data_IF_664701823181
#
_entry.id   IF_664701823181
#
_cell.length_a   1.000
_cell.length_b   1.000
_cell.length_c   1.000
_cell.angle_alpha   90.00
_cell.angle_beta   90.00
_cell.angle_gamma   90.00
#
_symmetry.space_group_name_H-M   'P 1'
#
loop_
_entity.id
_entity.type
_entity.pdbx_description
1 polymer ?
#
# COMPACT_ATOMS: atom_id res chain seq x y z
N UNK A 1 -79.64 -0.64 -51.34
CA UNK A 1 -78.98 -1.51 -50.96
C UNK A 1 -77.95 -1.07 -50.33
N UNK A 2 -77.58 -0.43 -48.90
CA UNK A 2 -77.34 -1.30 -47.67
C UNK A 2 -75.71 -1.76 -47.72
N UNK A 3 -75.21 -1.64 -47.03
CA UNK A 3 -74.95 -0.39 -45.39
C UNK A 3 -73.76 -1.35 -44.66
N UNK A 4 -72.81 0.04 -44.19
CA UNK A 4 -71.68 0.10 -43.40
C UNK A 4 -70.65 -0.87 -43.18
N UNK A 5 -69.30 -0.66 -42.70
CA UNK A 5 -69.23 -0.08 -41.45
C UNK A 5 -67.63 -0.41 -41.24
N UNK A 6 -66.88 0.30 -40.47
CA UNK A 6 -65.69 0.97 -40.02
C UNK A 6 -64.28 0.56 -40.18
N UNK A 7 -63.63 1.95 -40.71
CA UNK A 7 -62.76 2.14 -39.68
C UNK A 7 -61.54 1.41 -39.13
N UNK A 8 -60.06 2.20 -39.43
CA UNK A 8 -59.18 2.35 -38.23
C UNK A 8 -57.77 2.73 -38.93
N UNK A 9 -57.68 4.07 -38.62
CA UNK A 9 -56.74 5.12 -38.72
C UNK A 9 -55.77 4.44 -37.54
N UNK A 10 -54.54 4.02 -38.33
CA UNK A 10 -52.96 4.11 -37.62
C UNK A 10 -51.82 4.93 -38.00
N UNK A 11 -51.22 6.19 -36.99
CA UNK A 11 -49.99 6.56 -38.10
C UNK A 11 -49.00 5.32 -37.24
N UNK A 12 -47.85 5.41 -38.04
CA UNK A 12 -46.95 4.72 -37.47
C UNK A 12 -46.02 5.66 -37.05
N UNK A 13 -45.64 5.88 -35.81
CA UNK A 13 -45.23 6.74 -35.05
C UNK A 13 -43.35 5.73 -34.84
N UNK A 14 -42.66 6.32 -35.75
CA UNK A 14 -40.94 6.07 -35.76
C UNK A 14 -41.05 5.74 -34.10
N UNK A 15 -40.16 4.32 -33.84
CA UNK A 15 -39.34 4.13 -32.65
C UNK A 15 -37.95 3.71 -33.28
N UNK A 16 -36.93 4.80 -33.01
CA UNK A 16 -35.67 4.68 -33.49
C UNK A 16 -35.29 3.95 -32.18
N UNK A 17 -34.95 2.17 -32.64
CA UNK A 17 -34.53 1.52 -32.10
C UNK A 17 -32.73 1.83 -31.66
N UNK A 18 -32.36 2.55 -30.18
CA UNK A 18 -31.20 2.90 -29.63
C UNK A 18 -30.45 1.36 -29.83
N UNK A 19 -29.22 1.62 -30.45
CA UNK A 19 -28.08 0.88 -30.87
C UNK A 19 -28.04 -0.21 -29.12
N UNK A 20 -27.88 -1.17 -28.88
CA UNK A 20 -27.37 -1.83 -27.75
C UNK A 20 -25.77 -1.24 -27.27
N UNK A 21 -25.42 -1.46 -26.07
CA UNK A 21 -24.11 -1.23 -26.03
C UNK A 21 -23.45 -2.51 -26.66
N UNK A 22 -21.94 -1.77 -27.29
CA UNK A 22 -20.89 -2.56 -27.72
C UNK A 22 -20.48 -2.82 -26.30
N UNK A 23 -20.35 -4.67 -26.92
CA UNK A 23 -19.68 -5.29 -25.99
C UNK A 23 -18.13 -5.14 -25.60
N UNK A 24 -17.40 -4.23 -24.86
CA UNK A 24 -16.17 -4.35 -24.16
C UNK A 24 -15.62 -5.47 -24.55
N UNK A 25 -14.20 -5.28 -25.66
CA UNK A 25 -13.43 -6.65 -25.71
C UNK A 25 -12.41 -7.28 -24.43
N UNK A 26 -13.16 -8.45 -23.73
CA UNK A 26 -12.31 -9.23 -22.58
C UNK A 26 -10.96 -9.53 -23.98
N UNK A 27 -9.90 -8.32 -23.34
CA UNK A 27 -8.25 -8.85 -23.43
C UNK A 27 -7.95 -8.41 -22.19
N UNK A 28 -7.90 -8.79 -20.96
CA UNK A 28 -7.25 -8.34 -19.97
C UNK A 28 -5.94 -9.43 -19.99
N UNK A 29 -4.80 -8.55 -20.96
CA UNK A 29 -3.37 -8.92 -21.23
C UNK A 29 -3.13 -9.86 -19.84
N UNK A 30 -2.99 -11.17 -20.42
CA UNK A 30 -2.06 -12.03 -19.61
C UNK A 30 -0.69 -11.29 -18.92
N UNK A 31 -0.81 -10.49 -17.75
CA UNK A 31 0.49 -10.45 -16.85
C UNK A 31 1.93 -11.59 -17.47
N UNK A 32 2.45 -11.26 -17.37
CA UNK A 32 4.16 -11.98 -18.00
C UNK A 32 4.22 -12.97 -16.58
N UNK A 33 4.03 -14.41 -16.77
CA UNK A 33 4.97 -14.85 -15.31
C UNK A 33 5.87 -14.69 -15.61
N UNK A 34 6.22 -14.08 -14.42
CA UNK A 34 7.89 -13.57 -14.35
C UNK A 34 8.82 -15.03 -13.94
N UNK A 35 9.73 -15.20 -14.95
CA UNK A 35 10.47 -16.46 -14.57
C UNK A 35 11.00 -16.75 -13.27
N UNK A 36 10.68 -17.67 -12.88
CA UNK A 36 10.52 -18.22 -11.83
C UNK A 36 11.72 -18.35 -11.37
N UNK A 37 12.01 -16.99 -9.86
CA UNK A 37 13.36 -17.24 -9.75
C UNK A 37 13.16 -18.57 -8.59
N UNK A 38 14.77 -18.83 -9.10
CA UNK A 38 15.10 -20.45 -7.79
C UNK A 38 14.90 -19.85 -6.74
N UNK A 39 13.99 -19.52 -5.53
CA UNK A 39 13.86 -19.46 -4.38
C UNK A 39 15.16 -19.24 -3.48
N UNK A 40 15.72 -17.85 -2.89
CA UNK A 40 17.09 -18.56 -2.59
C UNK A 40 17.14 -19.12 -1.04
N UNK A 41 18.00 -19.22 -0.81
CA UNK A 41 18.26 -20.27 0.42
C UNK A 41 17.67 -19.75 1.73
N UNK A 42 16.72 -20.18 2.47
CA UNK A 42 16.73 -19.39 3.88
C UNK A 42 18.17 -19.22 4.77
N UNK A 43 18.08 -17.89 5.63
CA UNK A 43 18.91 -17.64 6.24
C UNK A 43 19.20 -18.58 7.29
N UNK A 44 20.64 -19.41 7.93
CA UNK A 44 20.49 -19.75 9.04
C UNK A 44 20.91 -19.36 10.33
N UNK A 45 20.33 -19.65 11.30
CA UNK A 45 20.85 -18.74 12.82
C UNK A 45 21.97 -19.36 13.03
N UNK A 46 23.37 -17.82 12.78
CA UNK A 46 24.59 -18.27 13.25
C UNK A 46 24.76 -18.00 14.42
N UNK A 47 24.24 -17.19 15.17
CA UNK A 47 24.29 -17.14 16.76
C UNK A 47 23.58 -18.13 17.67
N UNK A 48 23.63 -19.20 18.08
CA UNK A 48 22.69 -20.35 18.87
C UNK A 48 22.68 -19.43 20.05
N UNK A 49 23.22 -18.44 21.11
CA UNK A 49 23.38 -17.86 22.12
C UNK A 49 22.60 -17.13 21.96
N UNK A 50 22.09 -16.42 21.18
CA UNK A 50 21.41 -14.91 20.80
C UNK A 50 19.88 -14.90 21.72
N UNK A 51 19.74 -14.51 23.03
CA UNK A 51 18.63 -14.61 23.64
C UNK A 51 17.02 -14.03 22.76
N UNK A 52 17.24 -13.93 21.45
CA UNK A 52 16.39 -13.10 21.34
C UNK A 52 16.31 -11.80 21.35
N UNK A 53 15.33 -11.09 20.65
CA UNK A 53 14.55 -9.69 20.52
C UNK A 53 13.27 -9.45 21.24
N UNK A 54 13.34 -8.78 22.41
CA UNK A 54 11.53 -8.30 22.97
C UNK A 54 11.13 -7.29 22.55
N UNK A 55 9.64 -7.22 22.45
CA UNK A 55 8.82 -6.40 21.61
C UNK A 55 7.78 -5.89 22.69
N UNK A 56 7.28 -4.75 22.77
CA UNK A 56 5.91 -4.83 23.37
C UNK A 56 4.65 -4.45 22.80
N UNK A 57 5.13 -4.11 21.54
CA UNK A 57 4.09 -4.31 20.40
C UNK A 57 3.06 -5.78 20.20
N UNK A 58 1.89 -5.36 20.08
CA UNK A 58 0.70 -6.57 20.28
C UNK A 58 1.10 -7.94 19.39
N UNK A 59 1.49 -7.30 18.14
CA UNK A 59 2.22 -7.99 17.02
C UNK A 59 3.24 -8.16 16.17
N UNK A 60 4.42 -9.02 16.20
CA UNK A 60 5.25 -8.56 15.24
C UNK A 60 6.10 -9.85 14.62
N UNK A 61 6.52 -9.62 13.11
CA UNK A 61 7.53 -10.33 12.60
C UNK A 61 8.23 -9.60 11.77
N UNK A 62 9.65 -10.66 11.91
CA UNK A 62 10.66 -10.39 10.88
C UNK A 62 11.12 -11.74 9.98
N UNK A 63 10.85 -11.25 8.88
CA UNK A 63 10.62 -12.27 7.19
C UNK A 63 12.08 -11.80 6.58
N UNK A 64 12.92 -12.93 6.01
CA UNK A 64 13.87 -12.87 5.27
C UNK A 64 12.99 -12.17 3.49
N UNK A 65 13.12 -11.61 3.13
CA UNK A 65 12.89 -10.95 1.92
C UNK A 65 13.48 -12.40 0.52
N UNK A 66 14.11 -12.52 0.50
CA UNK A 66 14.61 -13.75 -0.74
C UNK A 66 13.89 -15.02 -0.85
N UNK A 67 14.04 -15.52 0.46
CA UNK A 67 13.44 -17.08 0.29
C UNK A 67 12.68 -16.69 1.10
N UNK A 68 11.87 -15.87 2.16
CA UNK A 68 10.25 -15.82 2.49
C UNK A 68 10.45 -16.55 3.60
N UNK A 69 11.52 -16.88 4.40
CA UNK A 69 11.54 -17.45 5.95
C UNK A 69 11.48 -16.25 6.86
N UNK A 70 10.45 -17.22 7.87
CA UNK A 70 10.21 -15.96 8.98
C UNK A 70 11.44 -16.32 10.06
N UNK A 71 11.69 -15.12 10.64
CA UNK A 71 12.81 -15.30 11.37
C UNK A 71 12.60 -15.02 12.96
N UNK A 72 11.31 -14.67 12.74
CA UNK A 72 11.11 -13.97 14.21
C UNK A 72 9.46 -13.88 13.90
N UNK A 73 8.60 -14.32 15.01
CA UNK A 73 6.99 -14.00 15.03
C UNK A 73 6.62 -13.90 16.52
N UNK A 74 5.63 -13.25 16.74
CA UNK A 74 4.73 -12.74 17.62
C UNK A 74 3.43 -12.30 17.53
N UNK A 75 2.66 -13.28 17.55
CA UNK A 75 1.01 -12.92 17.30
C UNK A 75 0.76 -12.87 16.23
N UNK A 76 1.82 -13.42 15.27
CA UNK A 76 1.93 -12.84 13.97
C UNK A 76 0.90 -13.47 12.54
N UNK A 77 -0.74 -14.34 13.11
CA UNK A 77 -1.21 -14.16 12.33
C UNK A 77 -2.53 -13.80 12.69
N UNK A 78 -2.68 -12.96 14.13
CA UNK A 78 -3.76 -12.40 14.19
C UNK A 78 -3.99 -10.90 13.85
N UNK A 79 -5.27 -11.21 13.25
CA UNK A 79 -5.59 -9.53 12.38
C UNK A 79 -5.39 -7.93 13.36
N UNK A 80 -4.87 -6.98 12.97
CA UNK A 80 -5.07 -5.63 13.67
C UNK A 80 -5.21 -4.88 12.92
N UNK A 81 -6.01 -3.69 13.36
CA UNK A 81 -6.35 -2.40 12.40
C UNK A 81 -5.17 -2.05 12.25
N UNK A 82 -4.33 -2.11 10.82
CA UNK A 82 -3.27 -1.58 10.11
C UNK A 82 -3.15 -0.27 9.97
N UNK A 83 -4.16 0.43 10.13
CA UNK A 83 -4.38 2.32 9.78
C UNK A 83 -3.71 2.39 8.17
N UNK A 84 -2.68 3.37 8.20
CA UNK A 84 -2.03 3.89 6.92
C UNK A 84 -1.06 2.83 6.35
N UNK A 85 -0.84 1.52 6.89
CA UNK A 85 -0.44 0.85 6.03
C UNK A 85 -1.10 0.16 4.84
N UNK A 86 -2.29 0.61 5.19
CA UNK A 86 -3.29 0.11 4.20
C UNK A 86 -2.51 0.60 2.54
N UNK A 87 -2.56 2.39 2.42
CA UNK A 87 -2.11 3.30 1.52
C UNK A 87 -0.64 2.02 0.51
N UNK A 88 -0.05 0.95 1.19
CA UNK A 88 0.59 0.42 0.37
C UNK A 88 0.47 -0.35 -0.50
N UNK A 89 -1.00 -0.64 -0.21
CA UNK A 89 -1.92 -2.19 -1.36
C UNK A 89 -2.51 -0.84 -2.08
N UNK A 90 -3.47 0.47 -1.80
CA UNK A 90 -3.66 1.13 -2.25
C UNK A 90 -2.62 1.78 -3.42
N UNK A 91 -1.31 2.10 -2.95
CA UNK A 91 -0.23 2.48 -3.99
C UNK A 91 -0.26 1.81 -5.08
N UNK A 92 0.08 -0.13 -4.49
CA UNK A 92 -0.11 -0.91 -5.86
C UNK A 92 -0.92 -1.17 -6.39
N UNK A 93 -2.41 -0.70 -6.53
CA UNK A 93 -3.49 -0.63 -7.59
C UNK A 93 -3.23 0.31 -8.11
N UNK A 94 -2.76 1.49 -7.87
CA UNK A 94 -2.72 3.10 -8.24
C UNK A 94 -1.62 2.27 -9.42
N UNK A 95 -0.27 1.92 -9.29
CA UNK A 95 0.63 1.64 -10.04
C UNK A 95 0.02 1.12 -11.25
N UNK A 96 -0.35 -0.19 -10.79
CA UNK A 96 -0.96 -1.36 -12.11
C UNK A 96 -2.11 -0.92 -12.80
N UNK A 97 -2.64 0.26 -12.43
CA UNK A 97 -3.16 0.98 -13.39
C UNK A 97 -3.23 1.78 -14.47
N UNK A 98 -1.66 1.59 -14.30
CA UNK A 98 -0.89 2.75 -15.38
C UNK A 98 -0.85 3.84 -14.91
N UNK A 99 -0.45 4.49 -13.91
CA UNK A 99 0.12 5.74 -13.38
C UNK A 99 0.63 7.16 -14.40
N UNK A 100 -0.37 7.19 -14.83
CA UNK A 100 1.03 9.21 -15.41
C UNK A 100 1.01 10.09 -14.50
N UNK A 101 1.76 10.04 -14.32
CA UNK A 101 2.64 11.11 -13.40
C UNK A 101 2.52 12.60 -13.92
N UNK A 102 2.22 13.31 -14.98
CA UNK A 102 1.83 14.51 -15.31
C UNK A 102 0.30 14.65 -15.47
N UNK A 103 -0.59 13.77 -15.13
CA UNK A 103 -1.95 13.86 -15.33
C UNK A 103 -2.16 14.37 -13.83
N UNK A 104 -3.10 15.46 -13.82
CA UNK A 104 -3.01 16.41 -12.19
C UNK A 104 -4.62 15.62 -11.65
N UNK A 105 -4.43 15.32 -10.34
CA UNK A 105 -5.27 15.51 -9.11
C UNK A 105 -5.94 16.58 -8.99
N UNK A 106 -7.04 16.67 -8.77
CA UNK A 106 -8.23 18.08 -8.25
C UNK A 106 -8.23 17.06 -6.49
N UNK A 107 -7.97 18.09 -5.57
CA UNK A 107 -8.88 17.44 -4.31
C UNK A 107 -9.97 18.08 -4.36
N UNK A 108 -11.51 17.16 -3.78
CA UNK A 108 -12.69 17.64 -3.24
C UNK A 108 -13.13 17.39 -2.21
N UNK A 109 -14.17 18.31 -1.81
CA UNK A 109 -14.93 17.79 -0.74
C UNK A 109 -14.49 16.31 0.43
N UNK A 110 -15.52 15.37 -1.20
CA UNK A 110 -15.70 13.96 -0.68
C UNK A 110 -14.08 13.71 -0.21
N UNK A 111 -13.39 14.08 -0.24
CA UNK A 111 -11.87 13.34 -0.38
C UNK A 111 -11.30 13.50 1.24
N UNK A 112 -12.00 14.32 1.70
CA UNK A 112 -11.49 14.71 3.38
C UNK A 112 -12.13 13.84 4.08
N UNK A 113 -11.31 13.16 5.11
CA UNK A 113 -11.97 12.27 6.35
C UNK A 113 -12.27 13.29 7.34
N UNK A 114 -12.91 12.53 8.69
CA UNK A 114 -13.36 13.42 9.62
C UNK A 114 -12.14 13.37 10.64
N UNK A 115 -11.12 12.58 10.85
CA UNK A 115 -9.86 12.49 11.61
C UNK A 115 -8.56 12.60 10.60
N UNK A 116 -7.83 12.98 11.01
CA UNK A 116 -6.75 13.73 10.57
C UNK A 116 -5.86 14.59 9.98
N UNK A 117 -4.63 15.15 9.45
CA UNK A 117 -4.39 16.02 8.92
C UNK A 117 -4.71 16.66 7.84
N UNK A 118 -5.28 17.31 7.48
CA UNK A 118 -5.60 18.10 6.53
C UNK A 118 -4.20 19.27 5.70
N UNK A 119 -3.95 18.82 4.65
CA UNK A 119 -2.87 19.33 3.95
C UNK A 119 -3.51 20.28 3.15
N UNK A 120 -4.35 20.08 2.10
CA UNK A 120 -4.88 20.41 0.94
C UNK A 120 -6.18 21.09 1.02
N UNK A 121 -6.72 21.72 0.27
CA UNK A 121 -7.92 22.80 0.32
C UNK A 121 -9.05 21.90 -1.02
N UNK A 122 -9.80 21.91 -0.68
CA UNK A 122 -10.94 21.25 -1.69
C UNK A 122 -10.64 22.64 -3.18
N UNK A 123 -10.48 22.09 -4.44
CA UNK A 123 -10.32 22.64 -5.86
C UNK A 123 -8.88 22.90 -5.58
N UNK A 124 -7.79 22.39 -4.73
CA UNK A 124 -6.63 22.75 -5.05
C UNK A 124 -5.88 21.10 -5.34
N UNK A 125 -5.37 21.57 -6.84
CA UNK A 125 -4.80 20.67 -7.37
C UNK A 125 -2.61 20.58 -8.02
N UNK A 126 -2.94 19.27 -8.06
CA UNK A 126 -0.75 18.87 -8.36
C UNK A 126 -0.93 17.94 -9.20
N UNK A 127 0.64 17.72 -9.50
CA UNK A 127 0.36 16.20 -10.59
C UNK A 127 0.10 15.13 -9.92
N UNK A 128 -0.36 13.97 -10.87
CA UNK A 128 -0.34 12.55 -9.87
C UNK A 128 0.76 12.06 -9.59
N UNK A 129 1.93 12.30 -9.83
CA UNK A 129 3.60 12.02 -9.60
C UNK A 129 3.24 12.31 -7.84
N UNK A 130 3.14 13.99 -8.42
CA UNK A 130 3.62 14.33 -6.71
C UNK A 130 2.32 14.07 -5.56
N UNK A 131 1.18 13.75 -6.23
CA UNK A 131 0.13 13.48 -5.16
C UNK A 131 0.61 11.91 -4.93
N UNK A 132 1.01 11.00 -5.57
CA UNK A 132 1.63 9.68 -5.06
C UNK A 132 2.65 9.79 -3.98
N UNK A 133 3.51 10.22 -4.33
CA UNK A 133 4.68 10.73 -3.46
C UNK A 133 4.31 11.49 -1.98
N UNK A 134 3.30 12.59 -1.84
CA UNK A 134 2.82 13.02 -1.29
C UNK A 134 2.05 11.84 -0.04
N UNK A 135 1.28 11.34 -0.84
CA UNK A 135 0.42 10.14 -0.34
C UNK A 135 1.58 9.15 0.42
N UNK A 136 2.30 8.81 0.01
CA UNK A 136 3.31 7.57 0.91
C UNK A 136 4.24 8.14 1.69
N UNK A 137 4.61 9.80 1.54
CA UNK A 137 6.01 10.00 2.39
C UNK A 137 4.87 10.89 3.65
N UNK A 138 4.08 11.78 3.53
CA UNK A 138 3.61 12.02 4.49
C UNK A 138 2.14 11.07 5.05
N UNK A 139 1.93 10.35 4.63
CA UNK A 139 0.43 9.66 4.82
C UNK A 139 -0.49 10.48 4.60
N UNK A 140 -0.78 11.43 3.47
CA UNK A 140 -1.99 12.17 3.08
C UNK A 140 -2.93 11.17 3.41
N UNK A 141 -4.24 11.49 3.70
CA UNK A 141 -5.65 10.78 3.46
C UNK A 141 -6.46 11.20 2.51
N UNK A 142 -6.35 12.48 2.55
CA UNK A 142 -7.19 12.95 0.95
C UNK A 142 -6.70 12.43 -0.66
N UNK A 143 -5.52 12.33 -0.37
CA UNK A 143 -4.92 11.64 -1.84
C UNK A 143 -5.32 10.48 -1.95
N UNK A 144 -4.81 9.65 -0.62
CA UNK A 144 -5.86 8.13 -0.88
C UNK A 144 -7.03 8.01 -1.54
N UNK A 145 -7.64 9.03 -0.63
CA UNK A 145 -9.35 9.17 -1.37
C UNK A 145 -9.53 9.54 -2.31
N UNK A 146 -8.85 10.88 -3.18
CA UNK A 146 -9.05 10.83 -4.64
C UNK A 146 -8.32 10.08 -5.40
N UNK A 147 -7.62 9.69 -5.36
CA UNK A 147 -6.96 8.37 -6.03
C UNK A 147 -8.34 6.99 -5.97
N UNK A 148 -8.78 6.66 -4.98
CA UNK A 148 -9.80 6.06 -5.25
C UNK A 148 -11.10 6.32 -5.85
N UNK A 149 -11.18 7.99 -5.90
CA UNK A 149 -12.63 8.76 -6.01
C UNK A 149 -11.94 8.53 -7.80
N UNK A 150 -11.35 8.93 -8.36
CA UNK A 150 -10.72 9.23 -9.81
C UNK A 150 -10.10 8.03 -10.72
N UNK A 151 -10.45 6.94 -9.81
CA UNK A 151 -9.84 5.74 -10.52
C UNK A 151 -10.35 5.37 -11.71
N UNK A 152 -10.23 4.63 -12.49
CA UNK A 152 -11.49 3.88 -13.33
C UNK A 152 -12.51 3.39 -13.10
N UNK A 153 -13.60 3.04 -13.25
CA UNK A 153 -14.73 2.69 -12.48
C UNK A 153 -15.30 3.56 -10.99
N UNK A 154 -14.42 4.44 -10.62
CA UNK A 154 -14.61 5.18 -9.55
C UNK A 154 -14.33 4.32 -8.35
N UNK A 155 -14.33 4.99 -6.73
CA UNK A 155 -14.41 4.29 -6.01
C UNK A 155 -14.52 2.93 -5.48
N UNK A 156 -15.74 2.37 -5.36
CA UNK A 156 -15.97 1.11 -5.36
C UNK A 156 -15.50 0.62 -6.16
N UNK A 157 -14.93 0.66 -7.63
CA UNK A 157 -14.00 -0.42 -8.43
C UNK A 157 -13.00 -0.73 -8.00
N UNK A 158 -12.15 0.63 -7.47
CA UNK A 158 -11.32 1.07 -6.86
C UNK A 158 -10.54 0.07 -5.54
N UNK A 159 -11.89 0.06 -4.69
CA UNK A 159 -11.41 -1.30 -3.51
C UNK A 159 -12.17 -2.23 -4.12
N UNK A 160 -12.34 -2.43 -4.54
CA UNK A 160 -12.93 -3.99 -5.67
C UNK A 160 -11.06 -4.42 -6.31
N UNK A 161 -10.58 -3.49 -6.89
CA UNK A 161 -9.46 -3.95 -6.59
C UNK A 161 -7.99 -4.19 -5.66
N UNK A 162 -8.37 -3.30 -5.02
CA UNK A 162 -8.02 -3.83 -3.61
C UNK A 162 -8.20 -4.90 -2.84
N UNK A 163 -9.11 -5.27 -3.06
CA UNK A 163 -9.18 -6.48 -2.05
C UNK A 163 -9.15 -7.99 -3.28
N UNK A 164 -9.04 -7.59 -4.53
CA UNK A 164 -8.88 -8.34 -5.54
C UNK A 164 -7.51 -8.57 -5.42
N UNK A 165 -6.50 -8.01 -5.05
CA UNK A 165 -4.82 -7.61 -5.37
C UNK A 165 -4.74 -8.08 -3.90
N UNK A 166 -5.56 -8.04 -2.68
CA UNK A 166 -5.08 -8.45 -1.36
C UNK A 166 -5.16 -10.17 -1.44
N UNK A 167 -6.04 -10.42 -2.12
CA UNK A 167 -6.36 -12.33 -2.25
C UNK A 167 -4.95 -12.86 -3.25
N UNK A 168 -5.22 -11.64 -4.45
CA UNK A 168 -3.83 -12.54 -5.07
C UNK A 168 -2.46 -12.19 -4.00
N UNK A 169 -2.25 -11.75 -3.73
CA UNK A 169 -0.87 -11.79 -2.86
C UNK A 169 -1.38 -12.72 -1.31
N UNK A 170 -2.18 -13.53 -1.09
CA UNK A 170 -2.65 -14.35 -0.27
C UNK A 170 -2.80 -13.92 1.04
N UNK A 171 -2.87 -12.35 1.10
CA UNK A 171 -3.45 -11.76 2.35
C UNK A 171 -4.82 -12.37 3.15
N UNK A 172 -4.57 -13.59 4.02
CA UNK A 172 -5.23 -14.55 4.01
C UNK A 172 -6.37 -14.16 5.49
N UNK A 173 -5.71 -12.71 6.04
CA UNK A 173 -6.47 -12.15 7.38
C UNK A 173 -6.85 -10.61 7.30
N UNK A 174 -6.79 -10.12 5.88
CA UNK A 174 -6.98 -9.14 5.67
C UNK A 174 -8.41 -8.86 5.09
N UNK A 175 -8.62 -7.56 5.98
CA UNK A 175 -9.82 -6.98 5.32
C UNK A 175 -9.33 -5.30 4.71
N UNK A 176 -10.06 -4.51 3.96
CA UNK A 176 -10.11 -3.55 3.06
C UNK A 176 -11.43 -2.99 3.17
N UNK A 177 -11.53 -1.55 3.76
CA UNK A 177 -13.03 -1.01 3.30
C UNK A 177 -12.59 0.34 2.76
N UNK A 178 -11.62 1.29 2.78
CA UNK A 178 -11.21 2.51 2.30
C UNK A 178 -9.81 2.08 1.93
N UNK A 179 -9.37 3.04 1.21
CA UNK A 179 -8.15 3.37 0.29
C UNK A 179 -6.61 3.99 1.25
N UNK A 180 -7.30 4.54 2.38
CA UNK A 180 -6.37 5.14 3.25
C UNK A 180 -6.38 4.76 4.27
N UNK A 181 -6.91 3.68 4.92
CA UNK A 181 -6.64 3.12 6.09
C UNK A 181 -7.60 3.94 7.25
N UNK A 182 -8.11 4.83 6.90
CA UNK A 182 -8.90 5.25 8.34
C UNK A 182 -9.95 4.76 8.89
N UNK A 183 -10.93 3.42 8.24
CA UNK A 183 -11.52 3.05 8.54
C UNK A 183 -10.80 1.72 9.64
N UNK A 184 -11.25 1.42 10.94
CA UNK A 184 -10.51 0.65 12.30
C UNK A 184 -10.87 -0.81 11.38
N UNK A 185 -11.92 -1.26 10.32
CA UNK A 185 -12.23 -2.27 9.87
C UNK A 185 -10.31 -3.33 8.86
N UNK A 186 -9.96 -1.67 8.46
CA UNK A 186 -8.72 -2.24 7.61
C UNK A 186 -7.84 -2.47 8.14
N UNK A 187 -8.00 -3.87 8.44
CA UNK A 187 -7.14 -5.10 9.64
C UNK A 187 -6.17 -5.86 8.60
N UNK A 188 -5.17 -6.67 9.61
CA UNK A 188 -4.29 -7.49 8.61
C UNK A 188 -3.69 -8.07 9.51
N UNK A 189 -2.93 -9.42 9.67
CA UNK A 189 -2.05 -9.84 10.66
C UNK A 189 -0.55 -9.27 9.86
N UNK A 190 0.12 -9.67 11.43
CA UNK A 190 1.42 -9.51 10.59
C UNK A 190 1.98 -10.25 9.31
N UNK A 191 2.01 -11.09 9.27
CA UNK A 191 2.27 -11.95 8.45
C UNK A 191 1.61 -11.47 7.01
N UNK A 192 0.66 -11.02 6.91
CA UNK A 192 0.19 -10.49 6.02
C UNK A 192 0.98 -9.00 5.32
N UNK A 193 1.16 -8.23 6.35
CA UNK A 193 1.90 -7.24 6.40
C UNK A 193 3.19 -7.46 5.86
N UNK A 194 3.46 -8.35 6.37
CA UNK A 194 4.96 -8.69 6.07
C UNK A 194 5.08 -9.06 4.00
N UNK A 195 3.91 -9.66 3.51
CA UNK A 195 3.76 -10.27 2.13
C UNK A 195 3.38 -9.16 1.62
N UNK A 196 2.37 -8.18 2.01
CA UNK A 196 2.31 -6.60 1.61
C UNK A 196 3.65 -6.08 1.03
N UNK A 197 4.16 -6.13 2.09
CA UNK A 197 5.60 -5.39 2.19
C UNK A 197 6.72 -6.18 1.14
N UNK A 198 6.67 -7.28 1.46
CA UNK A 198 7.46 -8.38 0.02
C UNK A 198 7.39 -7.85 -1.40
N UNK A 199 5.26 -7.72 -1.19
CA UNK A 199 5.21 -7.43 -3.03
C UNK A 199 5.47 -6.09 -3.32
N UNK A 200 5.76 -4.98 -1.96
CA UNK A 200 5.82 -3.74 -3.00
C UNK A 200 7.47 -4.13 -2.86
N UNK A 201 8.17 -4.38 -3.03
CA UNK A 201 9.28 -4.31 -3.39
C UNK A 201 9.39 -4.76 -4.51
N UNK A 202 8.72 -5.55 -5.95
CA UNK A 202 8.84 -5.58 -6.92
C UNK A 202 8.20 -3.92 -7.78
N UNK A 203 7.58 -2.81 -7.09
CA UNK A 203 7.75 -1.31 -6.97
C UNK A 203 8.70 -0.60 -7.27
N UNK A 204 9.45 -0.54 -8.18
CA UNK A 204 10.57 0.55 -8.22
C UNK A 204 10.20 1.95 -7.48
N UNK A 205 9.16 2.41 -8.48
CA UNK A 205 8.62 4.02 -7.99
C UNK A 205 8.47 3.81 -5.86
N UNK A 206 7.99 2.86 -5.70
CA UNK A 206 7.58 3.03 -4.29
C UNK A 206 8.74 2.76 -3.34
N UNK A 207 9.60 1.48 -4.02
CA UNK A 207 11.39 2.03 -3.49
C UNK A 207 12.10 3.35 -3.12
N UNK A 208 12.07 3.85 -4.22
CA UNK A 208 12.21 5.67 -4.32
C UNK A 208 11.43 6.16 -3.61
N UNK A 209 10.79 6.39 -3.40
CA UNK A 209 9.91 7.15 -2.83
C UNK A 209 9.42 7.06 -0.98
N UNK A 210 9.46 5.87 -0.89
CA UNK A 210 9.26 5.52 0.76
C UNK A 210 10.62 5.36 1.00
N UNK A 211 12.03 5.15 0.67
CA UNK A 211 13.38 5.90 1.32
C UNK A 211 13.78 7.26 0.98
N UNK A 212 13.19 7.94 0.60
CA UNK A 212 12.96 9.22 0.06
C UNK A 212 13.23 10.01 1.73
N UNK A 213 13.89 11.38 1.92
CA UNK A 213 13.65 12.60 2.81
C UNK A 213 12.09 13.12 2.41
N UNK A 214 11.97 13.99 2.95
CA UNK A 214 10.68 14.88 2.66
C UNK A 214 10.91 15.67 1.15
N UNK A 215 9.89 16.34 0.11
CA UNK A 215 9.59 17.06 -0.52
C UNK A 215 9.04 18.21 -0.37
N UNK A 216 9.46 19.48 -0.75
CA UNK A 216 8.20 20.55 -1.50
C UNK A 216 7.49 20.66 -2.27
N UNK A 217 6.41 20.06 -2.15
CA UNK A 217 4.97 19.73 -2.66
C UNK A 217 4.69 21.62 -3.70
N UNK A 218 4.48 21.95 -4.77
CA UNK A 218 3.55 23.18 -5.35
C UNK A 218 2.39 22.69 -5.66
N UNK A 219 1.14 23.41 -5.11
CA UNK A 219 0.03 23.15 -5.99
C UNK A 219 -0.02 23.70 -7.11
N UNK A 220 -0.94 23.71 -8.02
CA UNK A 220 -1.29 24.56 -9.66
C UNK A 220 -1.81 25.94 -9.04
N UNK A 221 -2.54 26.21 -7.43
CA UNK A 221 -2.67 27.43 -7.20
C UNK A 221 -1.51 28.13 -6.52
N UNK A 222 -0.34 27.56 -6.76
CA UNK A 222 0.52 28.10 -6.29
C UNK A 222 1.11 28.53 -4.84
N UNK A 223 0.16 27.48 -3.60
CA UNK A 223 0.83 26.95 -2.58
C UNK A 223 1.99 26.12 -3.06
N UNK A 224 2.87 26.53 -1.97
CA UNK A 224 3.87 25.61 -1.28
C UNK A 224 4.05 24.80 -0.08
N UNK A 225 3.87 23.38 -0.14
CA UNK A 225 3.64 22.44 1.56
C UNK A 225 4.77 21.58 1.33
N UNK A 226 5.31 21.41 2.83
CA UNK A 226 6.62 20.74 2.78
C UNK A 226 5.55 19.64 3.13
N UNK A 227 6.50 18.22 2.42
CA UNK A 227 5.55 16.69 2.86
C UNK A 227 6.99 16.11 3.23
N UNK A 228 6.72 15.93 4.66
CA UNK A 228 7.73 15.37 5.48
C UNK A 228 7.41 13.96 5.87
N UNK A 229 8.40 13.25 5.89
CA UNK A 229 8.26 11.83 6.11
C UNK A 229 7.87 11.32 7.24
N UNK A 230 6.82 10.62 7.31
CA UNK A 230 6.08 9.87 8.76
C UNK A 230 7.21 8.64 9.47
N UNK A 231 7.76 8.31 8.68
CA UNK A 231 9.02 7.27 9.05
C UNK A 231 10.38 7.44 9.55
N UNK A 232 10.69 8.17 10.70
CA UNK A 232 11.26 8.40 11.42
C UNK A 232 12.81 7.53 11.12
N UNK A 233 12.64 6.49 10.82
CA UNK A 233 13.71 5.65 10.69
C UNK A 233 14.83 6.38 9.42
N UNK A 234 14.13 7.10 8.90
CA UNK A 234 15.01 7.44 7.16
C UNK A 234 16.24 8.84 7.87
N UNK A 235 16.00 9.11 9.10
CA UNK A 235 16.83 9.41 9.33
C UNK A 235 17.83 9.17 10.71
N UNK A 236 17.44 7.41 10.47
CA UNK A 236 18.14 6.56 11.53
C UNK A 236 19.60 6.27 10.74
N UNK A 237 20.51 5.25 11.30
CA UNK A 237 21.42 4.71 10.58
C UNK A 237 21.31 3.33 10.40
N UNK A 238 19.56 3.09 9.88
CA UNK A 238 19.94 2.01 9.07
C UNK A 238 18.98 2.73 7.38
N UNK A 239 18.80 3.73 6.95
CA UNK A 239 19.06 4.37 6.45
C UNK A 239 20.44 5.03 5.52
N UNK A 240 21.71 4.66 6.30
CA UNK A 240 22.75 5.44 5.94
C UNK A 240 23.74 4.10 6.00
N UNK A 241 24.89 4.74 4.40
CA UNK A 241 25.78 3.77 4.53
C UNK A 241 26.33 3.14 5.87
N UNK A 242 26.46 1.84 5.86
CA UNK A 242 26.61 0.80 4.76
C UNK A 242 24.69 0.05 4.56
N UNK A 243 23.47 0.36 5.31
CA UNK A 243 22.53 -0.32 5.24
C UNK A 243 21.31 1.14 4.50
N UNK A 244 20.15 0.35 4.34
CA UNK A 244 19.23 1.19 2.88
C UNK A 244 18.09 1.15 3.71
N UNK A 245 16.72 1.44 3.66
CA UNK A 245 15.52 1.70 4.21
C UNK A 245 15.24 1.40 2.54
N UNK A 246 14.50 0.21 2.25
CA UNK A 246 14.16 0.23 0.56
C UNK A 246 12.63 0.59 0.74
N UNK A 247 11.64 -0.01 2.15
CA UNK A 247 10.40 0.30 1.97
C UNK A 247 10.03 1.03 3.59
N UNK A 248 9.65 1.87 3.57
CA UNK A 248 8.64 1.34 5.14
C UNK A 248 7.31 2.77 4.72
N UNK A 249 6.57 2.19 5.89
CA UNK A 249 4.98 2.85 6.34
C UNK A 249 4.77 2.98 7.46
N UNK A 250 4.24 3.82 8.19
CA UNK A 250 4.00 4.19 9.66
C UNK A 250 2.64 4.11 9.27
N UNK A 251 1.37 3.85 10.53
CA UNK A 251 0.20 3.85 10.50
C UNK A 251 -0.20 4.23 12.04
N UNK A 252 -1.31 5.03 12.28
CA UNK A 252 -1.45 5.15 13.75
C UNK A 252 -3.13 5.36 13.79
N UNK A 253 -3.71 4.73 14.53
CA UNK A 253 -5.63 4.79 15.01
C UNK A 253 -5.44 4.32 16.69
N UNK A 254 -6.38 5.32 16.93
CA UNK A 254 -7.09 5.01 18.26
C UNK A 254 -6.96 3.37 18.49
N UNK A 255 -7.98 2.69 17.61
CA UNK A 255 -8.13 1.26 17.35
C UNK A 255 -6.70 0.09 17.51
N UNK A 256 -5.69 0.92 16.33
CA UNK A 256 -4.41 0.36 15.65
C UNK A 256 -3.26 0.14 16.95
N UNK A 257 -3.52 1.11 17.60
CA UNK A 257 -2.58 1.84 18.36
C UNK A 257 -0.99 2.67 17.29
N UNK A 258 -0.02 2.14 17.20
CA UNK A 258 1.18 2.38 16.50
C UNK A 258 1.64 1.43 15.55
N UNK A 259 1.31 1.30 14.41
CA UNK A 259 2.11 0.18 13.09
C UNK A 259 3.16 1.19 12.33
N UNK A 260 4.24 -0.02 12.15
CA UNK A 260 5.28 0.51 11.37
C UNK A 260 5.60 -0.97 10.72
N UNK A 261 5.80 -1.15 9.77
CA UNK A 261 6.37 -2.60 8.75
C UNK A 261 7.40 -1.48 7.72
N UNK A 262 8.53 -2.04 8.11
CA UNK A 262 9.82 -1.64 6.93
C UNK A 262 10.76 -3.01 6.29
N UNK A 263 11.34 -2.41 5.29
CA UNK A 263 12.27 -3.19 4.75
C UNK A 263 13.47 -2.65 4.59
N UNK A 264 14.72 -3.18 5.00
CA UNK A 264 16.09 -2.64 5.06
C UNK A 264 17.01 -3.52 4.77
N UNK A 265 17.54 -3.30 3.48
CA UNK A 265 18.77 -3.90 3.08
C UNK A 265 19.78 -3.46 3.86
N UNK A 266 20.78 -4.81 3.89
CA UNK A 266 22.39 -5.08 4.70
C UNK A 266 23.15 -4.59 3.56
N UNK A 267 24.83 -4.35 4.20
CA UNK A 267 25.63 -4.16 3.12
C UNK A 267 26.15 -5.55 1.46
N UNK A 268 25.41 -6.35 2.77
CA UNK A 268 25.51 -7.57 2.04
C UNK A 268 24.78 -7.94 1.09
N UNK A 269 23.79 -7.33 0.85
CA UNK A 269 22.24 -7.36 -0.03
C UNK A 269 21.56 -8.13 0.31
N UNK A 270 21.52 -8.56 1.77
CA UNK A 270 20.43 -9.12 2.58
C UNK A 270 19.10 -8.45 2.55
N UNK A 271 18.15 -8.60 2.37
CA UNK A 271 16.82 -7.84 2.50
C UNK A 271 15.89 -8.65 3.57
N UNK A 272 16.02 -7.97 4.97
CA UNK A 272 14.73 -8.28 6.17
C UNK A 272 13.90 -7.04 5.59
N UNK A 273 12.82 -7.78 6.18
CA UNK A 273 11.10 -6.97 6.38
C UNK A 273 11.02 -7.11 7.85
N UNK A 274 10.70 -6.48 8.97
CA UNK A 274 10.30 -6.12 9.83
C UNK A 274 8.93 -5.40 9.91
N UNK A 275 7.58 -5.64 11.13
CA UNK A 275 6.78 -5.40 11.03
C UNK A 275 6.38 -5.29 12.58
N UNK A 276 5.64 -4.38 13.15
CA UNK A 276 5.24 -4.20 14.28
C UNK A 276 3.81 -3.41 14.16
N UNK A 277 2.37 -4.85 14.66
CA UNK A 277 1.40 -3.53 14.68
C UNK A 277 0.97 -3.48 16.33
N UNK A 278 0.29 -2.70 16.87
CA UNK A 278 0.26 -2.17 18.18
C UNK A 278 0.69 -2.08 18.46
N UNK A 279 1.56 -1.37 18.70
CA UNK A 279 2.77 -0.41 19.36
C UNK A 279 2.13 0.36 20.64
N UNK A 280 2.73 0.81 21.82
CA UNK A 280 1.85 1.47 22.55
C UNK A 280 2.09 2.78 22.78
N UNK A 281 3.32 3.35 22.25
CA UNK A 281 3.60 4.70 21.55
C UNK A 281 4.06 5.23 20.00
N UNK A 282 4.30 6.33 20.18
CA UNK A 282 4.90 6.73 18.43
C UNK A 282 6.01 6.35 18.63
N UNK A 283 6.83 6.31 19.44
CA UNK A 283 8.42 6.09 19.56
C UNK A 283 8.84 4.85 19.80
N UNK A 284 7.93 3.93 20.31
CA UNK A 284 8.14 2.31 20.62
C UNK A 284 8.09 1.76 18.85
N UNK A 285 7.21 2.21 17.84
CA UNK A 285 7.49 1.50 16.93
C UNK A 285 8.45 1.50 16.57
N UNK A 286 9.35 2.67 16.38
CA UNK A 286 10.53 2.68 15.48
C UNK A 286 11.83 2.08 16.23
N UNK A 287 11.78 2.37 17.80
CA UNK A 287 12.92 1.53 18.42
C UNK A 287 12.18 0.02 18.31
N UNK A 288 11.49 -0.87 18.30
CA UNK A 288 11.02 -1.98 18.04
C UNK A 288 11.56 -2.29 16.44
N UNK A 289 11.37 -1.79 15.35
CA UNK A 289 11.27 -2.17 14.16
C UNK A 289 13.00 -2.02 14.12
N UNK A 290 13.64 -1.18 14.53
CA UNK A 290 15.15 -0.93 14.80
C UNK A 290 15.91 -1.90 15.69
N UNK A 291 14.91 -2.69 16.48
CA UNK A 291 15.83 -3.64 17.14
C UNK A 291 15.34 -4.78 16.36
N UNK A 292 14.45 -5.16 15.96
CA UNK A 292 13.91 -6.75 15.55
C UNK A 292 14.94 -6.26 14.09
N UNK A 293 15.08 -5.52 13.25
CA UNK A 293 16.03 -5.65 12.26
C UNK A 293 17.63 -5.35 12.63
N UNK A 294 17.96 -5.12 13.61
CA UNK A 294 19.64 -5.36 14.17
C UNK A 294 19.53 -6.38 14.16
N UNK A 295 19.03 -7.36 15.60
CA UNK A 295 18.91 -8.41 15.60
C UNK A 295 18.71 -9.33 15.07
N UNK A 296 18.17 -9.32 13.68
CA UNK A 296 18.25 -10.10 12.41
C UNK A 296 19.22 -10.23 11.53
N UNK A 297 19.58 -8.68 10.82
CA UNK A 297 21.14 -9.11 10.59
C UNK A 297 21.92 -9.76 11.60
N UNK A 298 22.36 -9.66 12.87
CA UNK A 298 23.31 -10.08 13.47
C UNK A 298 23.46 -10.99 14.02
N UNK A 299 21.99 -12.06 14.03
CA UNK A 299 21.90 -13.25 14.51
C UNK A 299 21.63 -14.00 13.90
N UNK A 300 21.42 -13.63 12.04
CA UNK A 300 21.52 -14.72 11.30
C UNK A 300 22.07 -14.41 9.74
N UNK A 301 22.56 -15.66 9.17
CA UNK A 301 23.52 -15.76 8.03
C UNK A 301 22.73 -15.98 6.87
N UNK A 302 23.18 -15.45 5.81
CA UNK A 302 22.89 -15.94 4.56
C UNK A 302 23.77 -16.56 3.85
N UNK A 303 23.77 -17.88 3.70
CA UNK A 303 23.99 -18.97 2.92
C UNK A 303 24.54 -18.35 1.12
N UNK A 304 25.87 -18.27 1.00
CA UNK A 304 25.75 -17.86 -0.48
C UNK A 304 25.65 -19.05 -1.26
N UNK A 305 25.02 -19.01 -2.23
CA UNK A 305 24.86 -20.21 -3.23
C UNK A 305 26.07 -20.78 -3.69
N UNK A 306 26.41 -21.86 -3.77
CA UNK A 306 27.76 -22.68 -4.28
C UNK A 306 27.76 -21.50 -5.48
N UNK A 307 28.94 -21.31 -6.22
CA UNK A 307 29.37 -20.41 -7.69
C UNK A 307 29.47 -21.88 -8.46
#
# INVERSE_FOLDING_TARGET
MTLNFLVSILAAVAMNANPAPEAVPANLGRFPRTASRIAALPPIRGKSDSLGVLTTAKSAIVVDVGSGAVLYAKDAEIPYPIASLTKLLAAMVILDQGLRESETITIQESDFDSIGRRYFRAGESMSRGDAFRAMLISSVNELANAFARTAPGGREAFLQAMREKAATLGLRHATFRDASGIDPSNAASASDVARLFRSATAYPLMRDITGSGGFDLRTAEGRSIQMKPTNELIASYLNQDPYKVIIGKTGSLPEAGFCLGQVTRHPDGQEVIAVVLGSDNHFGRFQEVKALTAWAFDTFRWPRGEE
#
